data_IF_659903516442
#
_entry.id   IF_659903516442
#
_cell.length_a   1.000
_cell.length_b   1.000
_cell.length_c   1.000
_cell.angle_alpha   90.00
_cell.angle_beta   90.00
_cell.angle_gamma   90.00
#
_symmetry.space_group_name_H-M   'P 1'
#
loop_
_entity.id
_entity.type
_entity.pdbx_description
1 polymer ?
#
# COMPACT_ATOMS: atom_id res chain seq x y z
N UNK A 1 -97.99 -15.48 -46.43
CA UNK A 1 -97.10 -14.75 -47.40
C UNK A 1 -95.90 -14.07 -46.22
N UNK A 2 -94.76 -14.50 -45.85
CA UNK A 2 -93.53 -13.74 -45.39
C UNK A 2 -93.19 -14.52 -44.80
N UNK A 3 -91.55 -14.88 -45.83
CA UNK A 3 -90.94 -15.80 -44.49
C UNK A 3 -89.68 -15.44 -43.62
N UNK A 4 -89.62 -15.64 -42.43
CA UNK A 4 -88.53 -15.31 -41.63
C UNK A 4 -87.42 -16.09 -41.93
N UNK A 5 -85.89 -15.33 -42.41
CA UNK A 5 -84.49 -15.46 -42.06
C UNK A 5 -84.32 -16.04 -40.86
N UNK A 6 -83.66 -16.90 -40.94
CA UNK A 6 -82.58 -17.77 -39.90
C UNK A 6 -81.02 -17.07 -39.41
N UNK A 7 -81.34 -16.30 -38.60
CA UNK A 7 -79.27 -15.46 -38.61
C UNK A 7 -78.84 -16.60 -37.92
N UNK A 8 -77.57 -17.36 -38.53
CA UNK A 8 -76.44 -18.11 -38.31
C UNK A 8 -75.51 -17.74 -37.57
N UNK A 9 -75.15 -17.51 -35.94
CA UNK A 9 -74.41 -16.97 -34.95
C UNK A 9 -72.96 -18.50 -35.04
N UNK A 10 -72.30 -17.57 -35.62
CA UNK A 10 -70.67 -18.22 -35.29
C UNK A 10 -70.52 -17.90 -34.26
N UNK A 11 -70.12 -19.17 -33.45
CA UNK A 11 -69.07 -19.01 -32.35
C UNK A 11 -68.09 -18.96 -32.29
N UNK A 12 -66.84 -18.23 -32.68
CA UNK A 12 -65.43 -18.05 -32.34
C UNK A 12 -64.94 -18.17 -31.04
N UNK A 13 -64.51 -19.30 -30.71
CA UNK A 13 -63.83 -19.78 -29.72
C UNK A 13 -62.40 -19.66 -29.48
N UNK A 14 -61.76 -18.42 -28.38
CA UNK A 14 -60.48 -18.29 -28.64
C UNK A 14 -59.97 -19.12 -27.55
N UNK A 15 -59.13 -19.46 -27.84
CA UNK A 15 -58.49 -20.40 -27.22
C UNK A 15 -57.25 -19.70 -26.47
N UNK A 16 -57.19 -18.90 -25.29
CA UNK A 16 -56.15 -18.26 -24.86
C UNK A 16 -55.06 -19.31 -24.27
N UNK A 17 -53.79 -19.62 -25.29
CA UNK A 17 -52.78 -20.43 -24.76
C UNK A 17 -52.05 -19.58 -23.44
N UNK A 18 -52.54 -19.93 -22.28
CA UNK A 18 -51.51 -19.16 -21.41
C UNK A 18 -50.00 -19.49 -21.15
N UNK A 19 -49.01 -19.02 -21.94
CA UNK A 19 -48.06 -19.71 -21.58
C UNK A 19 -47.18 -19.13 -20.17
N UNK A 20 -47.31 -19.35 -19.49
CA UNK A 20 -46.91 -19.80 -18.13
C UNK A 20 -45.20 -19.83 -18.10
N UNK A 21 -44.33 -18.40 -18.16
CA UNK A 21 -42.94 -18.12 -18.20
C UNK A 21 -42.49 -18.73 -16.93
N UNK A 22 -42.19 -20.02 -17.02
CA UNK A 22 -41.52 -19.95 -15.32
C UNK A 22 -40.03 -19.07 -15.67
N UNK A 23 -40.40 -18.10 -14.72
CA UNK A 23 -38.69 -17.82 -14.03
C UNK A 23 -37.96 -18.31 -13.49
N UNK A 24 -37.27 -19.00 -14.32
CA UNK A 24 -35.91 -19.79 -13.37
C UNK A 24 -35.22 -18.78 -12.31
N UNK A 25 -35.94 -18.63 -11.36
CA UNK A 25 -35.33 -18.26 -9.76
C UNK A 25 -33.56 -18.79 -10.22
N UNK A 26 -32.81 -18.10 -10.56
CA UNK A 26 -31.44 -18.61 -10.27
C UNK A 26 -31.48 -18.34 -8.68
N UNK A 27 -30.96 -19.71 -8.10
CA UNK A 27 -30.39 -19.80 -6.50
C UNK A 27 -29.35 -19.27 -6.66
N UNK A 28 -29.31 -17.94 -6.11
CA UNK A 28 -28.37 -17.00 -5.74
C UNK A 28 -27.35 -17.91 -4.47
N UNK A 29 -26.42 -18.47 -4.92
CA UNK A 29 -25.46 -19.77 -4.22
C UNK A 29 -25.34 -19.03 -2.77
N UNK A 30 -24.60 -19.71 -1.75
CA UNK A 30 -24.26 -19.26 -0.49
C UNK A 30 -22.96 -18.25 -0.97
N UNK A 31 -23.57 -16.81 -0.30
CA UNK A 31 -22.40 -15.79 -0.53
C UNK A 31 -21.12 -16.35 0.15
N UNK A 32 -19.86 -15.92 -0.90
CA UNK A 32 -18.39 -16.27 -0.49
C UNK A 32 -18.49 -15.81 0.74
N UNK A 33 -17.91 -16.51 1.71
CA UNK A 33 -17.11 -16.03 3.20
C UNK A 33 -15.83 -16.90 3.34
N UNK A 34 -14.56 -16.46 3.66
CA UNK A 34 -13.46 -16.54 4.23
C UNK A 34 -13.38 -17.54 5.32
N UNK A 35 -12.38 -18.83 5.23
CA UNK A 35 -12.13 -19.32 6.32
C UNK A 35 -10.43 -18.75 6.66
N UNK A 36 -10.22 -18.70 8.16
CA UNK A 36 -8.97 -17.91 8.48
C UNK A 36 -7.95 -19.27 8.31
N UNK A 37 -7.18 -19.34 7.75
CA UNK A 37 -5.84 -20.12 7.70
C UNK A 37 -6.36 -20.73 5.83
N UNK A 38 -7.26 -20.08 5.47
CA UNK A 38 -7.73 -20.33 3.62
C UNK A 38 -6.31 -20.78 2.97
N UNK A 39 -6.02 -21.45 2.13
CA UNK A 39 -4.65 -21.11 0.60
C UNK A 39 -4.83 -20.33 0.24
N UNK A 40 -3.82 -19.12 0.18
CA UNK A 40 -3.58 -18.09 -1.17
C UNK A 40 -2.87 -18.51 -1.97
N UNK A 41 -2.87 -17.76 -2.97
CA UNK A 41 -1.58 -18.03 -3.76
C UNK A 41 0.15 -18.02 -3.58
N UNK A 42 0.44 -17.08 -2.73
CA UNK A 42 1.54 -16.97 -2.13
C UNK A 42 1.60 -16.72 -0.20
N UNK A 43 0.59 -17.04 0.19
CA UNK A 43 0.63 -16.51 2.11
C UNK A 43 -1.36 -16.67 1.90
N UNK A 44 -1.60 -17.97 3.31
CA UNK A 44 -2.77 -18.33 3.69
C UNK A 44 -3.64 -16.83 4.27
N UNK A 45 -4.81 -17.01 4.11
CA UNK A 45 -5.31 -15.71 4.44
C UNK A 45 -5.79 -15.28 6.07
N UNK A 46 -4.81 -14.55 7.06
CA UNK A 46 -5.27 -14.41 8.20
C UNK A 46 -5.55 -12.93 8.21
N UNK A 47 -7.01 -12.50 8.74
CA UNK A 47 -7.55 -10.71 8.46
C UNK A 47 -6.48 -10.42 9.77
N UNK A 48 -6.07 -9.05 9.26
CA UNK A 48 -5.40 -8.24 10.64
C UNK A 48 -6.86 -7.87 11.38
N UNK A 49 -6.53 -7.82 13.02
CA UNK A 49 -7.42 -7.18 13.95
C UNK A 49 -7.95 -6.28 13.85
N UNK A 50 -9.04 -5.68 13.60
CA UNK A 50 -9.43 -4.01 13.85
C UNK A 50 -9.27 -3.05 14.34
N UNK A 51 -8.13 -3.52 15.47
CA UNK A 51 -7.72 -2.90 16.59
C UNK A 51 -6.48 -2.61 15.97
N UNK A 52 -5.92 -3.39 15.31
CA UNK A 52 -4.39 -3.27 15.09
C UNK A 52 -4.68 -2.46 13.36
N UNK A 53 -4.97 -2.46 12.86
CA UNK A 53 -6.01 -2.02 11.10
C UNK A 53 -6.24 -0.25 11.52
N UNK A 54 -6.37 0.05 12.63
CA UNK A 54 -6.52 1.90 13.13
C UNK A 54 -5.50 1.72 13.68
N UNK A 55 -4.47 1.34 14.68
CA UNK A 55 -3.40 1.50 14.86
C UNK A 55 -1.90 1.29 13.69
N UNK A 56 -2.18 0.54 12.72
CA UNK A 56 -1.71 0.69 11.36
C UNK A 56 -1.65 2.26 11.07
N UNK A 57 -2.65 2.29 10.24
CA UNK A 57 -3.14 3.85 9.73
C UNK A 57 -2.83 4.89 10.86
N UNK A 58 -3.25 4.67 12.25
CA UNK A 58 -2.20 5.97 12.32
C UNK A 58 -0.89 6.01 12.65
N UNK A 59 -0.26 5.76 13.27
CA UNK A 59 1.14 5.20 12.97
C UNK A 59 1.57 5.45 11.67
N UNK A 60 0.95 5.26 10.66
CA UNK A 60 1.08 5.67 9.12
C UNK A 60 0.84 7.32 8.84
N UNK A 61 -0.33 7.72 9.76
CA UNK A 61 -0.77 8.97 9.65
C UNK A 61 -1.60 9.31 8.56
N UNK A 62 -2.37 8.45 8.39
CA UNK A 62 -2.93 8.28 7.00
C UNK A 62 -4.03 9.41 6.77
N UNK A 63 -4.17 10.23 6.14
CA UNK A 63 -4.95 11.43 5.76
C UNK A 63 -5.49 11.01 4.55
N UNK A 64 -6.67 12.15 4.11
CA UNK A 64 -7.79 12.11 2.84
C UNK A 64 -6.97 12.17 2.04
N UNK A 65 -5.15 13.21 1.87
CA UNK A 65 -4.64 13.41 0.72
C UNK A 65 -3.77 12.18 0.12
N UNK A 66 -3.64 10.80 1.23
CA UNK A 66 -3.29 9.50 0.82
C UNK A 66 -3.48 8.94 -0.19
N UNK A 67 -2.57 8.15 -1.03
CA UNK A 67 -3.16 6.83 -1.81
C UNK A 67 -2.75 6.18 -1.28
N UNK A 68 -3.31 4.96 -0.16
CA UNK A 68 -2.91 3.13 0.13
C UNK A 68 -2.95 2.38 -0.81
N UNK A 69 -2.30 1.81 -0.68
CA UNK A 69 -2.26 0.24 -1.61
C UNK A 69 -1.98 -0.91 -0.34
N UNK A 70 -2.67 -1.86 -0.09
CA UNK A 70 -2.87 -3.15 0.13
C UNK A 70 -2.40 -3.97 -0.86
N UNK A 71 -1.08 -4.89 -0.95
CA UNK A 71 -0.87 -6.22 -1.71
C UNK A 71 -1.33 -7.44 -1.17
N UNK A 72 -2.00 -7.93 -1.20
CA UNK A 72 -3.30 -8.89 -0.74
C UNK A 72 -3.98 -8.95 0.16
N UNK A 73 -4.98 -8.02 -0.18
CA UNK A 73 -5.69 -7.19 0.39
C UNK A 73 -6.81 -7.98 1.13
N UNK A 74 -6.79 -8.79 1.20
CA UNK A 74 -8.04 -10.42 1.34
C UNK A 74 -9.23 -9.94 1.26
N UNK A 75 -9.95 -9.52 2.61
CA UNK A 75 -11.28 -9.01 2.53
C UNK A 75 -11.42 -7.58 2.49
N UNK A 76 -10.10 -6.77 2.12
CA UNK A 76 -10.25 -5.36 2.12
C UNK A 76 -10.37 -4.56 3.39
N UNK A 77 -10.07 -5.19 4.54
CA UNK A 77 -10.33 -4.60 6.22
C UNK A 77 -9.36 -2.92 5.84
N UNK A 78 -8.06 -3.38 5.55
CA UNK A 78 -7.00 -1.64 5.77
C UNK A 78 -7.73 -0.90 4.56
N UNK A 79 -7.93 -1.33 3.66
CA UNK A 79 -8.57 -0.88 2.47
C UNK A 79 -9.38 0.22 3.10
N UNK A 80 -10.65 -0.37 3.33
CA UNK A 80 -11.87 -0.09 3.82
C UNK A 80 -11.32 1.22 5.22
N UNK A 81 -10.62 0.65 5.71
CA UNK A 81 -10.29 1.86 6.93
C UNK A 81 -9.70 2.47 6.52
N UNK A 82 -8.79 3.16 5.74
CA UNK A 82 -8.23 3.94 5.38
C UNK A 82 -8.87 5.24 4.17
N UNK A 83 -10.24 4.49 3.67
CA UNK A 83 -11.61 5.16 2.63
C UNK A 83 -12.18 5.98 3.21
N UNK A 84 -12.59 5.20 4.85
CA UNK A 84 -13.60 6.07 6.00
C UNK A 84 -12.46 6.85 6.97
N UNK A 85 -11.01 7.48 6.69
CA UNK A 85 -10.52 8.59 6.77
C UNK A 85 -10.32 9.02 5.89
N UNK A 86 -10.94 8.86 5.02
CA UNK A 86 -10.72 9.81 3.21
C UNK A 86 -9.81 10.06 2.07
N UNK A 87 -9.07 8.85 2.57
CA UNK A 87 -7.90 8.40 1.60
C UNK A 87 -8.43 7.68 0.67
N UNK A 88 -7.94 7.94 -0.47
CA UNK A 88 -8.06 6.61 -1.82
C UNK A 88 -7.23 5.70 -1.54
N UNK A 89 -8.28 4.78 -1.73
CA UNK A 89 -7.29 3.45 -1.54
C UNK A 89 -7.43 2.04 -2.61
N UNK A 90 -6.37 1.49 -2.96
CA UNK A 90 -6.71 -0.05 -3.29
C UNK A 90 -6.28 -1.11 -2.70
N UNK A 91 -6.61 -2.58 -3.02
CA UNK A 91 -6.87 -3.85 -2.34
C UNK A 91 -6.20 -4.25 -3.85
N UNK A 92 -5.58 -5.05 -3.75
CA UNK A 92 -4.85 -5.72 -5.20
C UNK A 92 -5.02 -7.55 -4.11
N UNK A 93 -5.70 -8.29 -4.78
CA UNK A 93 -5.66 -9.48 -4.26
C UNK A 93 -6.23 -10.55 -5.82
N UNK A 94 -5.51 -11.75 -5.38
CA UNK A 94 -5.11 -12.74 -6.06
C UNK A 94 -6.53 -13.49 -6.27
N UNK A 95 -7.45 -13.75 -5.22
CA UNK A 95 -8.77 -14.58 -5.28
C UNK A 95 -9.68 -13.69 -5.56
N UNK A 96 -10.34 -13.68 -7.17
CA UNK A 96 -11.80 -13.13 -7.35
C UNK A 96 -12.68 -13.21 -6.51
N UNK A 97 -12.63 -14.16 -5.80
CA UNK A 97 -14.14 -14.33 -4.51
C UNK A 97 -13.67 -13.31 -3.22
N UNK A 98 -12.45 -13.17 -2.47
CA UNK A 98 -12.48 -11.93 -1.96
C UNK A 98 -12.22 -10.38 -2.54
N UNK A 99 -11.77 -10.31 -3.83
CA UNK A 99 -12.10 -9.42 -4.46
C UNK A 99 -13.57 -8.79 -4.42
N UNK A 100 -14.42 -9.58 -4.94
CA UNK A 100 -15.96 -9.13 -4.93
C UNK A 100 -16.17 -8.97 -3.32
N UNK A 101 -16.15 -10.09 -2.50
CA UNK A 101 -16.70 -9.71 -0.86
C UNK A 101 -15.75 -8.73 -0.54
N UNK A 102 -14.66 -7.69 -1.22
CA UNK A 102 -14.21 -7.16 -0.65
C UNK A 102 -14.86 -5.70 -1.12
N UNK A 103 -15.50 -5.36 -2.47
CA UNK A 103 -16.24 -4.79 -3.08
C UNK A 103 -17.43 -4.83 -2.05
N UNK A 104 -17.96 -6.36 -1.74
CA UNK A 104 -19.37 -5.68 -0.90
C UNK A 104 -19.64 -5.08 0.41
N UNK A 105 -18.29 -5.24 0.86
CA UNK A 105 -17.86 -5.01 2.37
C UNK A 105 -18.09 -3.73 2.04
N UNK A 106 -17.02 -2.96 1.06
CA UNK A 106 -17.01 -1.13 0.87
C UNK A 106 -18.58 -0.56 0.43
N UNK A 107 -19.42 -1.52 -0.30
CA UNK A 107 -20.24 -0.78 -1.04
C UNK A 107 -21.11 -0.61 0.34
N UNK A 108 -21.33 -1.80 1.15
CA UNK A 108 -22.23 -2.10 2.81
C UNK A 108 -21.48 -0.70 3.39
N UNK A 109 -20.38 -0.38 3.73
CA UNK A 109 -19.70 0.46 4.65
C UNK A 109 -19.78 1.84 4.04
N UNK A 110 -20.43 2.17 2.58
CA UNK A 110 -20.60 3.61 2.37
C UNK A 110 -19.37 4.13 1.45
N UNK A 111 -17.67 3.10 0.97
CA UNK A 111 -17.18 3.85 0.96
C UNK A 111 -16.57 3.18 -0.88
N UNK A 112 -17.49 2.83 -1.09
CA UNK A 112 -16.86 2.03 -2.85
C UNK A 112 -16.31 3.26 -3.65
N UNK A 113 -16.95 4.60 -3.29
CA UNK A 113 -16.04 5.82 -4.29
C UNK A 113 -14.72 5.72 -4.19
N UNK A 114 -14.15 5.18 -2.92
CA UNK A 114 -12.94 6.00 -2.55
C UNK A 114 -11.94 4.03 -1.92
N UNK A 115 -12.38 3.32 -2.06
CA UNK A 115 -11.64 1.87 -1.84
C UNK A 115 -12.24 0.53 -3.44
N UNK A 116 -11.40 0.91 -3.51
CA UNK A 116 -11.63 0.01 -4.74
C UNK A 116 -10.33 -1.18 -4.79
N UNK A 117 -10.93 -2.30 -5.53
CA UNK A 117 -10.46 -3.85 -5.27
C UNK A 117 -10.33 -4.29 -6.84
N UNK A 118 -9.03 -4.58 -7.21
CA UNK A 118 -8.93 -5.35 -8.76
C UNK A 118 -8.25 -7.12 -7.78
N UNK A 119 -8.36 -7.62 -9.21
CA UNK A 119 -7.64 -9.14 -8.67
C UNK A 119 -6.21 -8.63 -9.18
N UNK A 120 -5.34 -9.14 -9.24
CA UNK A 120 -3.94 -9.14 -9.79
C UNK A 120 -3.15 -9.90 -8.62
N UNK A 121 -1.64 -10.07 -9.10
CA UNK A 121 -0.65 -10.65 -8.29
C UNK A 121 -0.01 -9.82 -7.71
N UNK A 122 0.45 -9.32 -6.74
CA UNK A 122 0.57 -8.41 -5.63
C UNK A 122 2.20 -8.31 -6.09
N UNK A 123 3.15 -8.92 -6.90
CA UNK A 123 4.98 -8.56 -7.31
C UNK A 123 4.51 -8.10 -8.80
N UNK A 124 3.68 -7.93 -9.23
CA UNK A 124 3.45 -7.38 -10.51
C UNK A 124 2.15 -6.17 -10.67
N UNK A 125 1.89 -5.51 -9.35
CA UNK A 125 0.88 -4.53 -8.80
C UNK A 125 1.91 -3.13 -9.17
N UNK A 126 1.15 -2.34 -10.15
CA UNK A 126 1.83 -1.14 -10.11
C UNK A 126 1.50 -0.57 -8.80
N UNK A 127 2.41 -0.12 -7.96
CA UNK A 127 2.64 0.65 -6.51
C UNK A 127 2.90 2.03 -6.77
N UNK A 128 3.38 2.54 -7.68
CA UNK A 128 4.29 3.56 -8.05
C UNK A 128 3.89 4.68 -7.51
N UNK A 129 2.23 4.93 -7.49
CA UNK A 129 1.25 6.25 -7.03
C UNK A 129 1.00 5.90 -5.41
N UNK A 130 1.82 5.01 -4.68
CA UNK A 130 0.97 4.32 -3.19
C UNK A 130 2.12 5.90 -2.31
N UNK A 131 0.95 6.45 -1.61
CA UNK A 131 1.89 7.28 -0.37
C UNK A 131 2.01 6.39 0.80
N UNK A 132 1.35 5.23 1.04
CA UNK A 132 1.26 4.41 1.58
C UNK A 132 1.28 3.37 1.32
N UNK A 133 1.59 1.82 2.09
CA UNK A 133 1.26 1.21 2.22
C UNK A 133 1.02 0.60 3.09
N UNK A 134 -0.32 -0.45 3.23
CA UNK A 134 -0.67 -1.08 4.28
C UNK A 134 -0.78 -2.36 4.52
N UNK A 135 0.28 -3.16 5.01
CA UNK A 135 0.60 -4.65 4.66
C UNK A 135 0.63 -6.09 5.68
N UNK A 136 0.01 -6.74 5.36
CA UNK A 136 -0.17 -8.27 6.12
C UNK A 136 0.73 -9.24 5.07
N UNK A 137 2.12 -9.20 5.19
CA UNK A 137 2.70 -10.30 4.41
C UNK A 137 3.32 -11.26 5.72
N UNK A 138 3.68 -12.13 4.40
CA UNK A 138 5.08 -13.11 5.23
C UNK A 138 6.01 -12.35 5.29
N UNK A 139 7.53 -12.65 5.93
CA UNK A 139 8.83 -12.25 5.50
C UNK A 139 9.45 -12.08 4.29
N UNK A 140 9.26 -13.24 3.56
CA UNK A 140 9.70 -13.54 2.40
C UNK A 140 8.95 -12.81 1.19
N UNK A 141 8.38 -12.55 1.15
CA UNK A 141 7.04 -12.07 0.12
C UNK A 141 7.88 -9.69 0.00
N UNK A 142 8.08 -9.73 1.68
CA UNK A 142 8.38 -8.56 2.18
C UNK A 142 9.66 -8.43 2.02
N UNK A 143 10.65 -9.74 1.71
CA UNK A 143 11.94 -9.91 1.01
C UNK A 143 11.67 -9.01 -0.30
N UNK A 144 10.79 -10.01 -0.99
CA UNK A 144 10.76 -9.90 -2.42
C UNK A 144 10.24 -8.74 -3.02
N UNK A 145 9.62 -7.98 -2.35
CA UNK A 145 8.56 -7.17 -3.17
C UNK A 145 9.66 -5.52 -2.40
N UNK A 146 11.02 -5.29 -1.58
CA UNK A 146 11.86 -4.89 -0.89
C UNK A 146 12.71 -3.82 -2.17
N UNK A 147 12.95 -4.52 -3.04
CA UNK A 147 13.65 -3.37 -4.45
C UNK A 147 12.29 -2.63 -4.62
N UNK A 148 10.99 -2.68 -5.24
CA UNK A 148 9.92 -2.22 -5.62
C UNK A 148 9.46 -1.14 -4.72
N UNK A 149 9.59 -1.59 -3.26
CA UNK A 149 9.23 -0.39 -2.24
C UNK A 149 10.50 1.04 -2.31
N UNK A 150 11.46 0.09 -2.36
CA UNK A 150 13.07 1.15 -2.71
C UNK A 150 12.80 2.16 -3.33
N UNK A 151 11.79 1.96 -5.22
CA UNK A 151 12.11 2.38 -6.30
C UNK A 151 10.59 3.46 -5.90
N UNK A 152 9.88 3.53 -4.56
CA UNK A 152 8.84 4.57 -4.50
C UNK A 152 9.60 5.71 -4.20
N UNK A 153 8.38 7.05 -4.12
CA UNK A 153 8.73 7.89 -4.09
C UNK A 153 9.17 8.09 -2.21
N UNK A 154 10.80 8.89 -2.00
CA UNK A 154 11.26 9.10 -0.67
C UNK A 154 9.94 10.13 0.20
N UNK A 155 10.05 9.06 1.16
CA UNK A 155 8.64 9.67 2.24
C UNK A 155 7.21 8.80 2.28
N UNK A 156 7.44 8.02 0.97
CA UNK A 156 6.40 7.23 0.91
C UNK A 156 6.27 6.13 2.49
N UNK A 157 5.38 5.84 2.79
CA UNK A 157 5.39 5.35 4.39
C UNK A 157 4.75 4.00 4.23
N UNK A 158 5.34 2.36 4.59
CA UNK A 158 4.90 1.14 4.70
C UNK A 158 4.87 1.06 5.94
N UNK A 159 3.52 0.77 6.54
CA UNK A 159 2.94 0.31 7.67
C UNK A 159 3.02 -1.47 7.67
N UNK A 160 3.63 -2.34 8.30
CA UNK A 160 3.45 -3.64 8.21
C UNK A 160 3.09 -4.28 9.64
N UNK A 161 2.09 -5.42 9.51
CA UNK A 161 1.51 -5.95 10.17
C UNK A 161 2.37 -7.04 10.93
N UNK A 162 3.02 -6.93 12.28
CA UNK A 162 3.98 -7.63 12.57
C UNK A 162 5.27 -8.41 12.00
N UNK A 163 5.33 -8.81 11.24
CA UNK A 163 6.16 -9.23 10.29
C UNK A 163 6.98 -7.81 9.58
N UNK A 164 8.83 -8.12 9.89
CA UNK A 164 9.59 -6.90 9.52
C UNK A 164 10.27 -7.43 8.11
N UNK A 165 10.61 -6.16 7.50
CA UNK A 165 11.60 -6.38 6.44
C UNK A 165 12.59 -6.68 6.35
N UNK A 166 13.54 -7.47 5.75
CA UNK A 166 14.89 -7.64 6.51
C UNK A 166 15.99 -7.24 5.95
N UNK A 167 16.76 -6.90 7.20
CA UNK A 167 18.10 -5.97 7.05
C UNK A 167 17.24 -4.19 6.99
N UNK A 168 15.95 -4.07 7.15
CA UNK A 168 15.67 -2.99 7.11
C UNK A 168 14.55 -2.53 8.87
N UNK A 169 15.28 -2.01 9.85
CA UNK A 169 14.77 -1.25 10.91
C UNK A 169 13.86 -0.86 10.60
N UNK A 170 12.67 -0.61 11.26
CA UNK A 170 11.67 0.18 11.26
C UNK A 170 12.16 1.66 12.02
N UNK A 171 11.41 2.40 11.11
CA UNK A 171 11.24 3.64 11.86
C UNK A 171 10.82 3.99 13.23
N UNK A 172 9.35 3.55 12.81
CA UNK A 172 8.25 3.23 14.05
C UNK A 172 7.54 2.49 14.54
N UNK A 173 7.55 1.65 15.83
CA UNK A 173 6.75 0.59 16.11
C UNK A 173 5.78 1.35 17.16
N UNK A 174 4.27 0.42 16.79
CA UNK A 174 3.39 0.82 17.60
C UNK A 174 2.48 -0.58 18.11
N UNK A 175 2.53 -0.40 18.95
CA UNK A 175 1.55 -1.62 19.36
C UNK A 175 -0.01 -0.89 19.74
N UNK A 176 -1.30 -1.98 19.52
CA UNK A 176 -2.62 -2.09 19.48
C UNK A 176 -2.71 -2.80 20.66
N UNK A 177 -3.99 -1.80 21.29
CA UNK A 177 -4.44 -2.07 22.86
C UNK A 177 -6.19 -2.68 22.49
N UNK A 178 -6.28 -3.81 23.36
CA UNK A 178 -7.15 -4.44 22.91
C UNK A 178 -6.99 -5.83 22.31
N UNK A 179 -8.21 -6.62 21.71
CA UNK A 179 -8.35 -7.62 21.10
C UNK A 179 -7.45 -8.00 19.69
N UNK A 180 -6.15 -8.38 19.97
CA UNK A 180 -5.53 -8.58 18.62
C UNK A 180 -4.72 -9.62 18.37
N UNK A 181 -5.02 -10.38 19.80
CA UNK A 181 -4.43 -12.35 19.86
C UNK A 181 -2.88 -11.78 19.70
N UNK A 182 -2.30 -12.68 19.14
CA UNK A 182 -0.87 -12.53 18.43
C UNK A 182 -0.05 -11.28 17.48
N UNK A 183 -1.11 -10.46 17.00
CA UNK A 183 -1.11 -9.94 16.11
C UNK A 183 -1.64 -8.36 16.35
N UNK A 184 -0.56 -7.72 17.34
CA UNK A 184 -0.79 -6.58 17.94
C UNK A 184 0.26 -5.56 17.69
N UNK A 185 1.46 -5.80 16.35
CA UNK A 185 2.44 -4.86 16.64
C UNK A 185 2.30 -4.50 15.38
N UNK A 186 2.19 -2.78 14.66
CA UNK A 186 2.32 -2.35 13.85
C UNK A 186 4.09 -2.10 13.74
N UNK A 187 4.59 -1.90 12.49
CA UNK A 187 6.21 -2.08 12.08
C UNK A 187 6.00 -0.36 10.77
N UNK A 188 6.53 0.47 11.33
CA UNK A 188 6.04 1.84 10.19
C UNK A 188 7.62 1.91 9.81
N UNK A 189 7.89 1.62 8.21
CA UNK A 189 8.84 2.05 7.70
C UNK A 189 8.71 3.37 6.75
N UNK A 190 10.05 3.99 6.56
CA UNK A 190 9.52 5.40 5.83
C UNK A 190 10.74 5.06 4.52
N UNK A 191 10.15 5.22 3.45
CA UNK A 191 10.98 5.11 1.83
C UNK A 191 12.24 5.98 1.86
N UNK A 192 13.56 5.95 1.95
CA UNK A 192 14.50 6.77 2.39
C UNK A 192 14.90 7.56 0.40
N UNK A 193 15.38 8.73 0.42
CA UNK A 193 15.84 8.64 -0.66
C UNK A 193 17.48 8.39 -0.73
N UNK A 194 17.57 8.53 -2.05
CA UNK A 194 18.95 7.43 -2.55
C UNK A 194 20.45 8.29 -2.20
N UNK A 195 20.54 8.80 -0.85
CA UNK A 195 21.98 9.45 -0.93
C UNK A 195 23.65 8.80 -0.95
N UNK A 196 23.60 7.62 -1.72
CA UNK A 196 24.87 6.58 -1.22
C UNK A 196 25.28 7.48 -2.83
N UNK A 197 26.92 7.41 -2.84
CA UNK A 197 27.44 7.57 -3.59
C UNK A 197 28.39 9.10 -3.73
N UNK A 198 29.33 9.74 -4.09
CA UNK A 198 30.50 10.75 -4.13
C UNK A 198 29.56 12.25 -3.90
N UNK A 199 29.90 12.89 -3.16
CA UNK A 199 29.13 14.40 -2.67
C UNK A 199 30.02 15.63 -3.06
N UNK A 200 30.08 16.75 -3.57
CA UNK A 200 30.71 17.77 -3.79
C UNK A 200 30.10 18.57 -2.81
N UNK A 201 30.85 19.34 -1.66
CA UNK A 201 30.49 20.30 -0.92
C UNK A 201 31.92 21.78 -1.16
N UNK A 202 31.17 22.68 -0.51
CA UNK A 202 32.21 23.56 -0.74
C UNK A 202 33.63 23.78 -0.36
N UNK A 203 33.45 22.71 0.98
CA UNK A 203 34.58 22.23 1.63
C UNK A 203 35.58 20.64 1.38
N UNK A 204 34.91 20.15 0.62
CA UNK A 204 35.48 18.80 0.24
C UNK A 204 34.63 17.95 -0.55
N UNK A 205 34.62 16.75 -0.43
CA UNK A 205 33.82 15.64 -1.10
C UNK A 205 33.42 14.73 0.38
N UNK A 206 32.58 14.08 0.09
CA UNK A 206 31.18 13.20 1.26
C UNK A 206 30.88 12.33 0.27
N UNK A 207 31.86 11.29 0.79
CA UNK A 207 31.80 9.73 0.15
C UNK A 207 30.53 9.27 1.08
N UNK A 208 29.35 9.36 0.73
CA UNK A 208 28.08 8.14 1.26
C UNK A 208 27.66 6.62 0.87
N UNK A 209 27.54 5.42 1.91
CA UNK A 209 27.72 4.61 1.46
C UNK A 209 25.81 4.36 2.32
N UNK A 210 25.28 3.82 1.90
CA UNK A 210 23.37 3.62 2.50
C UNK A 210 23.13 2.13 2.20
N UNK A 211 22.73 1.91 3.82
CA UNK A 211 21.82 0.58 3.63
C UNK A 211 19.96 0.95 4.04
N UNK A 212 19.70 1.14 3.07
CA UNK A 212 17.81 1.58 3.39
C UNK A 212 18.23 2.63 3.98
N UNK A 213 18.17 3.38 5.79
CA UNK A 213 17.69 4.57 6.01
C UNK A 213 18.96 5.15 6.97
N UNK A 214 20.04 4.00 7.19
CA UNK A 214 21.42 3.89 7.13
C UNK A 214 22.33 4.49 6.48
N UNK A 215 23.59 5.45 7.20
CA UNK A 215 24.49 6.21 5.87
C UNK A 215 25.57 6.05 6.93
N UNK A 216 26.66 5.69 6.04
CA UNK A 216 28.28 5.51 6.62
C UNK A 216 29.13 5.63 5.60
N UNK A 217 30.04 6.33 5.63
CA UNK A 217 31.11 7.06 4.80
C UNK A 217 32.37 8.10 5.35
N UNK A 218 32.40 8.97 4.69
CA UNK A 218 33.04 10.19 5.20
C UNK A 218 33.41 10.91 4.17
N UNK A 219 33.91 12.54 4.99
CA UNK A 219 34.29 13.79 4.05
C UNK A 219 35.51 13.80 4.36
N UNK A 220 36.16 14.21 2.72
CA UNK A 220 37.46 14.52 2.63
C UNK A 220 38.15 16.13 2.88
N UNK A 221 38.34 16.60 3.01
CA UNK A 221 38.78 17.82 3.21
C UNK A 221 40.30 17.97 3.34
N UNK A 222 41.13 19.08 2.68
CA UNK A 222 42.64 19.36 2.58
C UNK A 222 42.85 18.44 2.68
N UNK A 223 42.74 16.58 1.99
CA UNK A 223 43.47 15.85 1.87
C UNK A 223 43.28 15.06 3.68
N UNK A 224 42.69 15.55 4.20
CA UNK A 224 42.57 14.57 5.62
C UNK A 224 40.64 13.93 5.16
N UNK A 225 40.45 12.65 5.74
CA UNK A 225 39.41 12.03 5.77
C UNK A 225 38.64 11.87 7.35
N UNK A 226 37.03 12.46 7.30
CA UNK A 226 36.91 12.42 8.87
C UNK A 226 35.71 10.97 8.29
N UNK A 227 35.66 10.17 9.51
CA UNK A 227 34.21 9.44 9.03
C UNK A 227 32.59 9.95 9.45
N UNK A 228 31.90 9.95 8.92
CA UNK A 228 30.96 9.79 8.51
C UNK A 228 29.87 9.50 10.20
N UNK A 229 29.54 9.75 11.37
CA UNK A 229 28.40 9.02 12.12
C UNK A 229 27.10 9.68 12.41
N UNK A 230 26.60 8.31 12.98
CA UNK A 230 25.25 8.49 12.92
C UNK A 230 24.17 8.75 11.78
N UNK A 231 24.60 8.52 10.71
CA UNK A 231 24.21 9.01 9.00
C UNK A 231 22.78 8.07 9.49
N UNK A 232 21.93 8.74 9.05
CA UNK A 232 20.43 8.45 8.53
C UNK A 232 19.43 9.21 7.43
N UNK A 233 18.28 8.50 6.76
CA UNK A 233 17.61 9.13 6.26
C UNK A 233 16.20 8.66 6.84
N UNK A 234 14.94 9.86 6.76
CA UNK A 234 13.49 9.52 6.96
C UNK A 234 13.39 10.42 6.07
N UNK A 235 12.57 9.46 4.71
CA UNK A 235 12.08 10.29 3.52
C UNK A 235 13.61 11.13 2.77
N UNK A 236 13.41 12.10 2.50
CA UNK A 236 14.08 12.65 1.66
C UNK A 236 14.65 13.71 3.28
N UNK A 237 14.69 13.84 4.19
CA UNK A 237 15.56 14.19 5.16
C UNK A 237 16.85 13.61 5.34
N UNK A 238 17.88 13.65 5.64
CA UNK A 238 18.93 13.42 5.76
C UNK A 238 19.55 14.00 6.93
N UNK A 239 20.28 13.25 8.25
CA UNK A 239 21.20 13.90 9.03
C UNK A 239 22.43 12.75 9.41
N UNK A 240 23.23 13.74 10.10
CA UNK A 240 24.72 12.88 9.92
C UNK A 240 25.39 14.07 10.94
N UNK A 241 26.85 13.36 10.95
CA UNK A 241 28.28 13.67 12.27
C UNK A 241 29.41 13.76 11.45
N UNK A 242 30.17 14.82 11.20
CA UNK A 242 31.34 14.71 11.22
C UNK A 242 32.52 15.78 11.22
N UNK A 243 33.30 15.21 12.08
CA UNK A 243 34.31 15.90 13.36
C UNK A 243 33.62 16.31 14.23
N UNK A 244 32.35 16.04 14.45
CA UNK A 244 31.88 17.13 16.28
C UNK A 244 31.07 18.13 15.22
N UNK A 245 30.79 18.40 14.10
CA UNK A 245 29.86 19.11 13.29
C UNK A 245 28.49 18.61 12.86
N UNK A 246 27.55 19.01 13.10
CA UNK A 246 26.17 18.07 12.64
C UNK A 246 25.65 18.94 11.23
N UNK A 247 25.19 18.10 10.41
CA UNK A 247 24.00 18.20 9.08
C UNK A 247 23.47 17.41 9.34
N UNK A 248 22.28 18.75 8.75
CA UNK A 248 20.87 18.04 8.63
C UNK A 248 20.32 18.93 7.17
N UNK A 249 19.53 18.34 6.56
CA UNK A 249 19.25 18.96 5.16
C UNK A 249 18.19 18.05 4.44
N UNK A 250 17.98 18.02 3.05
CA UNK A 250 16.84 17.29 2.76
C UNK A 250 17.90 16.66 0.74
N UNK A 251 17.57 15.60 0.47
CA UNK A 251 17.81 14.54 -0.53
C UNK A 251 17.09 15.46 -1.48
N UNK A 252 17.19 15.59 -2.76
CA UNK A 252 16.42 15.97 -3.60
C UNK A 252 17.43 15.79 -5.02
N UNK A 253 16.84 14.28 -5.52
CA UNK A 253 17.81 13.92 -7.05
C UNK A 253 19.36 13.79 -6.55
N UNK A 254 20.22 14.54 -7.51
CA UNK A 254 21.54 15.01 -7.58
C UNK A 254 22.13 16.30 -6.96
N UNK A 255 21.38 16.92 -5.91
CA UNK A 255 21.68 17.70 -5.06
C UNK A 255 20.85 17.45 -3.74
N UNK A 256 21.82 17.89 -2.31
CA UNK A 256 21.14 18.16 -1.15
C UNK A 256 21.71 19.56 -0.67
N UNK A 257 20.13 19.78 0.20
CA UNK A 257 20.63 21.44 0.94
C UNK A 257 20.22 21.17 2.19
N UNK A 258 21.22 21.48 2.73
CA UNK A 258 21.38 22.33 4.21
C UNK A 258 20.04 23.00 4.89
N UNK A 259 19.27 22.43 6.23
CA UNK A 259 18.60 23.29 6.69
C UNK A 259 19.06 24.90 6.62
N UNK A 260 17.93 25.53 6.78
CA UNK A 260 18.41 27.26 6.33
C UNK A 260 19.29 27.60 5.07
N UNK A 261 19.96 26.52 4.26
CA UNK A 261 20.69 26.57 3.12
C UNK A 261 22.09 26.95 3.76
N UNK A 262 22.52 26.67 5.06
CA UNK A 262 23.87 26.46 5.40
C UNK A 262 24.84 25.84 5.29
N UNK A 263 24.46 24.73 4.29
CA UNK A 263 25.33 23.65 3.33
C UNK A 263 24.77 23.39 2.32
N UNK A 264 25.60 23.23 1.21
CA UNK A 264 24.63 22.50 -0.01
C UNK A 264 25.77 21.25 -0.17
N UNK A 265 25.33 20.00 -1.56
CA UNK A 265 26.35 19.39 -2.01
C UNK A 265 25.57 19.07 -3.32
N UNK A 266 26.52 18.94 -4.50
CA UNK A 266 25.76 18.33 -5.60
C UNK A 266 26.14 16.68 -5.66
N UNK A 267 25.89 15.39 -6.34
CA UNK A 267 26.45 14.35 -7.01
C UNK A 267 27.23 15.06 -7.95
N UNK A 268 28.31 14.00 -7.54
CA UNK A 268 29.84 13.85 -8.99
C UNK A 268 29.00 12.35 -9.61
N UNK A 269 28.98 13.04 -10.61
CA UNK A 269 28.87 12.12 -12.14
C UNK A 269 30.00 11.10 -11.86
N UNK A 270 29.35 9.85 -11.99
CA UNK A 270 30.17 8.50 -12.00
C UNK A 270 31.51 8.96 -12.60
N UNK A 271 32.62 8.55 -11.86
CA UNK A 271 33.90 8.63 -12.61
C UNK A 271 33.71 7.39 -13.70
N UNK A 272 33.29 7.45 -15.60
CA UNK A 272 33.91 6.51 -16.20
C UNK A 272 35.01 5.77 -16.05
N UNK A 273 35.49 5.18 -14.91
CA UNK A 273 36.70 4.10 -15.04
C UNK A 273 36.45 2.61 -15.73
#
# INVERSE_FOLDING_TARGET
MKIPRRAFLWLLALCFVSVAGGALAQTAGTPFEPEVGQEGKDVVWVPTPPVLVEKMLDLARVTPQDYVIDLGSGDGRNIIAAAKRGARALGVEYNPDMVDLSKRIAAKEGVADRALFVQGDMFEADISRATVLALFLLPDNLTKLTPKFLDLKPGTRIVANHFGIEGWDPDETGKAEGDCGSWCTALLYIVPARAAGTWRLPQGELRLEQKFQKLSGALTSGGRSTPVNGGRLRGDQITFTVGGTEYSGRVNGDTMLGAGGVWSARRSAPSNE
#
